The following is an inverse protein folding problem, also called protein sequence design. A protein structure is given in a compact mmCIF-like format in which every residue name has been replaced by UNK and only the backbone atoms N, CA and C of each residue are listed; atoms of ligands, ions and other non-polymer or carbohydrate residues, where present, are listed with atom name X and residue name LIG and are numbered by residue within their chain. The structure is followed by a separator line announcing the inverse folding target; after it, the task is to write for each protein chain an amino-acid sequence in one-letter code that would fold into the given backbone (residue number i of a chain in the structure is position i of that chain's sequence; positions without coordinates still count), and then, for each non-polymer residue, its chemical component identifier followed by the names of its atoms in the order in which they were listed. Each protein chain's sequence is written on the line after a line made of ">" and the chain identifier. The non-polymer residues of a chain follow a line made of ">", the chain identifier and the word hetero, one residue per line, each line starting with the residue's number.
data_IF_775636305515
#
_entry.id   IF_775636305515
#
_cell.length_a   1.000
_cell.length_b   1.000
_cell.length_c   1.000
_cell.angle_alpha   90.00
_cell.angle_beta   90.00
_cell.angle_gamma   90.00
#
_symmetry.space_group_name_H-M   'P 1'
#
loop_
_entity.id
_entity.type
_entity.pdbx_description
1 polymer ?
#
# COMPACT_ATOMS: atom_id res chain seq x y z
N UNK A 1 -5.35 -1.01 -20.02
CA UNK A 1 -6.85 -0.98 -19.52
C UNK A 1 -7.39 -2.18 -19.98
N UNK A 2 -6.93 -3.07 -20.98
CA UNK A 2 -7.36 -4.60 -21.24
C UNK A 2 -7.20 -5.04 -19.86
N UNK A 3 -5.65 -5.42 -19.22
CA UNK A 3 -5.03 -6.17 -18.18
C UNK A 3 -5.96 -5.75 -16.75
N UNK A 4 -6.71 -4.22 -16.42
CA UNK A 4 -7.43 -4.43 -15.50
C UNK A 4 -8.69 -5.25 -15.75
N UNK A 5 -9.37 -4.86 -16.60
CA UNK A 5 -10.72 -4.93 -17.08
C UNK A 5 -10.74 -6.76 -17.16
N UNK A 6 -9.56 -7.58 -17.81
CA UNK A 6 -9.59 -8.87 -17.55
C UNK A 6 -9.55 -9.48 -16.40
N UNK A 7 -8.85 -8.75 -15.55
CA UNK A 7 -8.36 -9.36 -14.26
C UNK A 7 -9.61 -8.74 -13.13
N UNK A 8 -10.09 -7.76 -13.08
CA UNK A 8 -11.42 -7.18 -12.20
C UNK A 8 -12.47 -7.60 -12.45
N UNK A 9 -13.00 -8.12 -13.48
CA UNK A 9 -14.07 -8.24 -13.67
C UNK A 9 -14.73 -10.22 -13.86
N UNK A 10 -14.16 -10.72 -12.86
CA UNK A 10 -14.61 -12.02 -12.45
C UNK A 10 -16.27 -12.74 -11.70
N UNK A 11 -16.56 -13.53 -12.63
CA UNK A 11 -17.91 -14.04 -12.20
C UNK A 11 -18.35 -14.17 -10.82
N UNK A 12 -19.37 -13.99 -10.14
CA UNK A 12 -19.86 -14.50 -8.64
C UNK A 12 -19.05 -15.77 -8.58
N UNK A 13 -18.81 -16.00 -7.18
CA UNK A 13 -18.07 -16.88 -7.14
C UNK A 13 -16.64 -17.62 -7.16
N UNK A 14 -16.09 -16.57 -7.72
CA UNK A 14 -14.60 -16.89 -7.90
C UNK A 14 -14.34 -15.07 -7.86
N UNK A 15 -13.65 -14.69 -6.50
CA UNK A 15 -12.95 -13.40 -6.02
C UNK A 15 -11.78 -13.39 -6.33
N UNK A 16 -11.16 -12.63 -6.67
CA UNK A 16 -9.82 -11.60 -7.10
C UNK A 16 -9.54 -10.41 -6.88
N UNK A 17 -8.52 -10.34 -5.55
CA UNK A 17 -8.16 -9.63 -4.88
C UNK A 17 -7.22 -8.25 -5.81
N UNK A 18 -7.91 -7.62 -6.76
CA UNK A 18 -7.39 -6.68 -7.82
C UNK A 18 -6.88 -5.37 -7.20
N UNK A 19 -5.52 -4.87 -7.26
CA UNK A 19 -4.94 -3.81 -6.90
C UNK A 19 -4.54 -2.74 -8.06
N UNK A 20 -3.96 -1.52 -7.83
CA UNK A 20 -3.91 -0.64 -8.78
C UNK A 20 -3.10 -1.04 -9.97
N UNK A 21 -3.16 -0.36 -11.08
CA UNK A 21 -1.97 -0.89 -11.88
C UNK A 21 -0.48 -0.66 -11.83
N UNK A 22 -0.12 -1.37 -12.52
CA UNK A 22 1.37 -1.19 -11.62
C UNK A 22 1.86 -1.63 -10.39
N UNK A 23 0.52 -1.58 -9.17
CA UNK A 23 0.57 -2.08 -8.47
C UNK A 23 1.09 -2.91 -7.59
N UNK A 24 2.56 -3.68 -7.94
CA UNK A 24 2.95 -5.07 -7.38
C UNK A 24 3.21 -4.77 -6.38
N UNK A 25 4.36 -3.57 -5.55
CA UNK A 25 4.06 -3.34 -4.16
C UNK A 25 2.99 -3.62 -3.15
N UNK A 26 1.80 -2.76 -3.80
CA UNK A 26 0.85 -3.08 -2.97
C UNK A 26 0.22 -4.59 -2.98
N UNK A 27 0.15 -5.27 -4.26
CA UNK A 27 0.30 -6.86 -3.95
C UNK A 27 0.59 -7.72 -3.18
N UNK A 28 1.70 -7.08 -2.99
CA UNK A 28 2.83 -8.08 -1.85
C UNK A 28 2.37 -7.51 -0.62
N UNK A 29 2.37 -5.95 0.01
CA UNK A 29 1.30 -5.70 1.45
C UNK A 29 0.79 -6.48 1.40
N UNK A 30 -0.42 -6.36 0.90
CA UNK A 30 -1.78 -7.27 0.83
C UNK A 30 -1.71 -8.63 1.07
N UNK A 31 -0.54 -9.37 0.36
CA UNK A 31 -0.15 -10.38 0.70
C UNK A 31 0.64 -11.06 1.81
N UNK A 32 1.48 -9.73 2.22
CA UNK A 32 1.77 -10.10 3.83
C UNK A 32 0.90 -9.57 4.94
N UNK A 33 -0.43 -8.99 4.64
CA UNK A 33 -1.16 -8.70 5.40
C UNK A 33 -2.35 -9.79 5.35
N UNK A 34 -2.54 -10.64 4.22
CA UNK A 34 -2.95 -11.97 4.68
C UNK A 34 -2.51 -13.31 5.37
N UNK A 35 -1.09 -13.18 5.15
CA UNK A 35 -0.20 -13.73 5.91
C UNK A 35 -0.08 -13.59 7.46
N UNK A 36 0.06 -12.38 7.58
CA UNK A 36 0.10 -11.31 8.96
C UNK A 36 -1.04 -12.58 9.98
N UNK A 37 -2.36 -12.52 9.37
CA UNK A 37 -3.58 -13.14 10.09
C UNK A 37 -3.25 -14.25 10.99
N UNK A 38 -2.15 -15.48 10.65
CA UNK A 38 -1.65 -16.09 10.95
C UNK A 38 -0.04 -16.14 11.42
N UNK A 39 0.02 -15.27 11.18
CA UNK A 39 1.46 -15.35 11.95
C UNK A 39 2.42 -13.83 12.59
N UNK A 40 2.72 -13.93 13.75
CA UNK A 40 2.92 -12.89 14.55
C UNK A 40 3.75 -12.19 14.37
N UNK A 41 4.96 -12.81 13.47
CA UNK A 41 6.77 -11.83 13.28
C UNK A 41 6.11 -10.97 12.51
N UNK A 42 5.09 -11.51 10.83
CA UNK A 42 4.72 -10.70 9.60
C UNK A 42 4.20 -9.85 10.18
N UNK A 43 2.80 -10.26 10.95
CA UNK A 43 2.01 -8.74 11.85
C UNK A 43 2.78 -7.84 12.46
N UNK A 44 3.67 -8.26 12.87
CA UNK A 44 5.16 -7.33 13.18
C UNK A 44 5.28 -5.98 12.49
N UNK A 45 6.33 -6.68 11.13
CA UNK A 45 6.55 -6.40 10.28
C UNK A 45 5.59 -5.51 9.57
N UNK A 46 4.47 -6.38 9.31
CA UNK A 46 3.71 -5.19 8.37
C UNK A 46 3.16 -3.95 9.19
N UNK A 47 3.03 -3.74 10.95
CA UNK A 47 3.18 -2.87 11.40
C UNK A 47 3.69 -1.59 11.15
N UNK A 48 5.41 -2.36 11.48
CA UNK A 48 6.55 -1.78 11.17
C UNK A 48 6.51 -0.25 10.38
N UNK A 49 5.93 -1.25 9.51
CA UNK A 49 5.97 -0.94 7.65
C UNK A 49 5.02 0.46 7.80
N UNK A 50 3.79 -0.10 8.05
CA UNK A 50 2.76 1.05 8.26
C UNK A 50 2.87 2.06 8.91
N UNK A 51 3.71 2.26 9.79
CA UNK A 51 4.22 3.21 11.08
C UNK A 51 5.39 4.10 10.54
N UNK A 52 6.11 3.89 9.79
CA UNK A 52 7.45 4.26 8.33
C UNK A 52 6.44 5.24 8.05
N UNK A 53 5.65 4.73 6.96
CA UNK A 53 5.35 5.12 5.99
C UNK A 53 4.29 6.89 6.70
N UNK A 54 3.75 6.52 7.86
CA UNK A 54 3.12 7.43 8.98
C UNK A 54 4.56 8.26 8.90
N UNK A 55 5.13 8.11 9.77
CA UNK A 55 6.40 8.87 9.97
C UNK A 55 6.61 9.36 9.00
N UNK A 56 6.95 9.17 7.76
CA UNK A 56 7.25 9.73 6.44
C UNK A 56 6.44 10.75 5.91
N UNK A 57 5.15 10.54 6.11
CA UNK A 57 4.43 11.62 5.63
C UNK A 57 4.31 12.70 6.62
N UNK A 58 4.67 12.39 8.33
CA UNK A 58 4.60 13.55 9.31
C UNK A 58 5.72 14.43 8.99
N UNK A 59 6.72 13.79 8.49
CA UNK A 59 8.32 14.76 8.50
C UNK A 59 8.31 15.46 6.78
N UNK A 60 7.79 14.92 6.21
CA UNK A 60 7.49 15.72 4.80
C UNK A 60 6.16 17.16 4.89
N UNK A 61 5.14 16.40 5.44
CA UNK A 61 4.64 17.87 5.84
C UNK A 61 4.70 19.24 6.49
N UNK A 62 5.99 18.50 7.82
CA UNK A 62 6.72 19.62 8.97
C UNK A 62 7.28 20.45 8.01
N UNK A 63 7.99 19.41 6.83
CA UNK A 63 9.38 20.30 6.25
C UNK A 63 8.88 21.48 4.97
N UNK A 64 7.53 20.85 4.95
CA UNK A 64 6.73 21.54 3.55
C UNK A 64 6.02 23.09 4.54
N UNK A 65 5.57 22.91 5.73
CA UNK A 65 5.45 24.18 6.63
C UNK A 65 6.39 24.94 7.00
N UNK A 66 7.95 24.44 7.46
CA UNK A 66 8.58 25.08 7.58
C UNK A 66 9.41 25.99 6.65
N UNK A 67 9.61 25.29 5.29
CA UNK A 67 10.38 26.14 4.67
C UNK A 67 9.25 26.58 3.00
N UNK A 68 7.79 26.23 3.12
CA UNK A 68 7.41 26.72 2.65
C UNK A 68 7.25 25.68 0.95
N UNK A 69 5.84 26.04 0.31
CA UNK A 69 5.71 25.66 -0.94
C UNK A 69 6.96 25.07 -2.28
N UNK A 70 7.72 26.68 -1.98
CA UNK A 70 8.14 27.36 -3.37
C UNK A 70 9.46 26.20 -3.17
N UNK A 71 10.20 25.76 -2.27
CA UNK A 71 11.48 25.13 -2.38
C UNK A 71 10.97 23.50 -3.21
N UNK A 72 9.69 22.75 -2.66
CA UNK A 72 9.39 21.22 -2.79
C UNK A 72 9.03 21.27 -4.77
N UNK A 73 9.39 22.23 -5.54
CA UNK A 73 8.77 21.66 -6.69
C UNK A 73 9.79 22.38 -7.56
#
# INVERSE_FOLDING_TARGET
>A
WDSVLSILQMPGGIPVATVALNGALNAGILAAQIIATSDKEIETNVKAYKESLKLKIENSAKELEDRGYQDFI
#
